data_IF_609070434152
#
_entry.id   IF_609070434152
#
_cell.length_a   1.000
_cell.length_b   1.000
_cell.length_c   1.000
_cell.angle_alpha   90.00
_cell.angle_beta   90.00
_cell.angle_gamma   90.00
#
_symmetry.space_group_name_H-M   'P 1'
#
loop_
_entity.id
_entity.type
_entity.pdbx_description
1 polymer ?
#
# COMPACT_ATOMS: atom_id res chain seq x y z
N UNK A 1 -2.35 11.66 3.04
CA UNK A 1 -2.58 10.04 3.46
C UNK A 1 -1.50 9.91 3.92
N UNK A 2 -0.98 9.39 5.10
CA UNK A 2 0.45 8.54 5.31
C UNK A 2 0.06 7.58 5.74
N UNK A 3 1.12 6.41 5.02
CA UNK A 3 1.08 5.14 5.17
C UNK A 3 0.75 4.47 6.66
N UNK A 4 0.10 3.72 6.70
CA UNK A 4 -0.44 2.89 7.83
C UNK A 4 0.41 1.87 8.80
N UNK A 5 1.75 1.47 7.74
CA UNK A 5 2.96 0.81 8.31
C UNK A 5 4.23 1.39 9.13
N UNK A 6 4.46 2.36 8.82
CA UNK A 6 6.02 3.06 9.29
C UNK A 6 5.08 4.55 9.66
N UNK A 7 4.00 5.20 9.23
CA UNK A 7 3.62 6.26 9.77
C UNK A 7 4.86 7.43 9.47
N UNK A 8 5.52 7.04 8.53
CA UNK A 8 6.32 8.82 8.01
C UNK A 8 6.35 8.51 7.01
N UNK A 9 5.89 8.08 5.84
CA UNK A 9 5.71 8.11 4.64
C UNK A 9 4.43 8.72 4.14
N UNK A 10 4.20 9.33 2.97
CA UNK A 10 3.11 9.40 2.32
C UNK A 10 2.62 7.88 1.38
N UNK A 11 1.87 7.69 1.27
CA UNK A 11 0.67 6.90 0.97
C UNK A 11 1.19 6.52 -0.61
N UNK A 12 1.45 5.74 -1.46
CA UNK A 12 1.87 6.16 -2.45
C UNK A 12 1.75 4.84 -3.38
N UNK A 13 1.51 3.29 -2.92
CA UNK A 13 1.06 2.46 -3.61
C UNK A 13 -0.65 1.64 -3.47
N UNK A 14 -0.83 1.44 -4.01
CA UNK A 14 -2.34 0.61 -4.31
C UNK A 14 -1.90 -0.86 -3.98
N UNK A 15 -2.97 -1.48 -3.70
CA UNK A 15 -2.42 -3.03 -3.73
C UNK A 15 -3.77 -3.33 -4.67
N UNK A 16 -3.55 -4.63 -5.21
CA UNK A 16 -4.45 -5.26 -5.93
C UNK A 16 -5.04 -6.55 -5.69
N UNK A 17 -5.42 -7.45 -5.65
CA UNK A 17 -6.91 -6.80 -6.49
C UNK A 17 -7.81 -6.28 -5.54
N UNK A 18 -7.55 -5.34 -4.51
CA UNK A 18 -8.79 -4.96 -3.62
C UNK A 18 -8.64 -3.57 -4.04
N UNK A 19 -7.49 -3.25 -3.97
CA UNK A 19 -7.71 -1.91 -4.68
C UNK A 19 -6.97 -0.60 -3.43
N UNK A 20 -6.95 -0.92 -2.35
CA UNK A 20 -6.72 -0.27 -0.91
C UNK A 20 -5.69 0.28 -1.08
N UNK A 21 -5.48 2.09 -1.21
CA UNK A 21 -4.22 2.63 -0.67
C UNK A 21 -3.60 3.13 0.65
N UNK A 22 -3.04 1.82 0.64
CA UNK A 22 -2.24 2.20 2.19
C UNK A 22 -1.00 2.40 2.95
N UNK A 23 -0.16 2.06 2.13
CA UNK A 23 1.18 1.95 2.24
C UNK A 23 2.32 2.96 0.90
N UNK A 24 3.60 3.11 1.44
CA UNK A 24 4.54 3.76 1.13
C UNK A 24 5.13 2.96 0.16
N UNK A 25 5.40 3.33 -0.98
CA UNK A 25 6.92 2.62 -1.66
C UNK A 25 7.76 1.89 -0.88
N UNK A 26 7.98 2.09 0.37
CA UNK A 26 8.87 1.34 1.54
C UNK A 26 8.56 0.47 1.71
N UNK A 27 7.53 0.51 2.55
CA UNK A 27 6.75 -1.04 2.88
C UNK A 27 6.14 -1.50 2.50
N UNK A 28 5.65 -1.10 0.88
CA UNK A 28 4.88 -2.05 -0.10
C UNK A 28 5.45 -3.51 -0.19
N UNK A 29 7.06 -3.24 -0.72
CA UNK A 29 7.41 -4.81 -0.77
C UNK A 29 7.54 -5.89 -0.02
N UNK A 30 7.08 -5.17 1.61
CA UNK A 30 7.37 -6.62 2.80
C UNK A 30 5.64 -6.93 2.87
N UNK A 31 4.99 -6.68 2.19
CA UNK A 31 3.53 -6.81 2.36
C UNK A 31 3.40 -8.07 1.71
N UNK A 32 2.12 -8.82 1.99
CA UNK A 32 2.31 -9.94 1.64
C UNK A 32 0.17 -10.06 1.26
N UNK A 33 -0.32 -9.37 2.29
CA UNK A 33 -1.23 -9.23 2.32
C UNK A 33 -2.09 -8.00 2.57
N UNK A 34 -3.06 -7.46 2.34
CA UNK A 34 -3.46 -5.98 2.28
C UNK A 34 -3.75 -5.75 4.05
N UNK A 35 -2.97 -4.73 4.35
CA UNK A 35 -3.33 -4.21 6.09
C UNK A 35 -4.72 -4.19 6.14
N UNK A 36 -5.82 -3.65 5.14
CA UNK A 36 -6.86 -3.35 5.49
C UNK A 36 -8.07 -4.26 5.56
N UNK A 37 -7.62 -5.54 3.92
CA UNK A 37 -8.84 -6.48 4.10
C UNK A 37 -8.12 -7.59 4.10
N UNK A 38 -6.88 -8.04 4.49
CA UNK A 38 -6.29 -9.29 4.50
C UNK A 38 -6.33 -10.09 3.41
N UNK A 39 -6.74 -9.57 1.99
CA UNK A 39 -6.46 -10.12 0.93
C UNK A 39 -5.23 -10.24 0.20
N UNK A 40 -4.72 -11.24 -0.07
CA UNK A 40 -3.28 -11.55 -0.71
C UNK A 40 -3.31 -10.96 -1.76
N UNK A 41 -2.23 -9.70 -1.59
CA UNK A 41 -1.97 -9.10 -2.76
C UNK A 41 -0.92 -9.71 -3.85
N UNK A 42 -1.71 -9.36 -4.82
CA UNK A 42 -1.39 -10.10 -6.26
C UNK A 42 -0.38 -9.02 -7.07
N UNK A 43 -0.65 -8.04 -6.69
CA UNK A 43 0.06 -6.87 -7.88
C UNK A 43 0.29 -5.32 -6.88
N UNK A 44 0.85 -4.57 -7.25
CA UNK A 44 1.06 -3.16 -6.56
C UNK A 44 1.05 -2.06 -7.50
N UNK A 45 0.71 -0.79 -7.37
CA UNK A 45 0.45 0.28 -8.48
C UNK A 45 1.25 1.58 -7.63
N UNK A 46 1.96 1.91 -8.18
CA UNK A 46 2.36 2.82 -7.92
C UNK A 46 1.91 4.36 -7.76
N UNK A 47 1.57 5.62 -7.35
CA UNK A 47 0.76 6.21 -7.52
C UNK A 47 1.62 7.55 -7.54
N UNK A 48 1.57 8.42 -7.78
CA UNK A 48 1.72 9.83 -7.37
C UNK A 48 0.58 10.89 -7.30
N UNK A 49 0.67 11.36 -5.83
CA UNK A 49 0.18 12.63 -5.59
C UNK A 49 0.46 13.75 -6.14
N UNK A 50 -0.35 14.81 -6.60
CA UNK A 50 0.41 16.58 -6.73
C UNK A 50 0.82 17.03 -5.79
#
# INVERSE_FOLDING_TARGET
MTCKICHDNPVAIAFLPCGHLVCCQDCAPAMRKCPSCHHVVKGTIKTFFP
#
